data_IF_793014368322
#
_entry.id   IF_793014368322
#
_cell.length_a   1.000
_cell.length_b   1.000
_cell.length_c   1.000
_cell.angle_alpha   90.00
_cell.angle_beta   90.00
_cell.angle_gamma   90.00
#
_symmetry.space_group_name_H-M   'P 1'
#
loop_
_entity.id
_entity.type
_entity.pdbx_description
1 polymer ?
#
# COMPACT_ATOMS: atom_id res chain seq x y z
N UNK A 1 14.81 0.00 57.75
CA UNK A 1 15.28 -1.08 56.90
C UNK A 1 15.40 -0.05 55.51
N UNK A 2 15.94 -0.14 54.78
CA UNK A 2 15.76 1.22 53.47
C UNK A 2 14.46 0.54 52.90
N UNK A 3 13.50 1.73 51.98
CA UNK A 3 12.60 1.64 51.49
C UNK A 3 13.04 1.26 50.16
N UNK A 4 12.68 -0.11 50.03
CA UNK A 4 12.51 -0.80 48.25
C UNK A 4 11.19 0.03 47.24
N UNK A 5 11.37 -0.44 46.67
CA UNK A 5 10.25 -0.48 45.65
C UNK A 5 10.05 1.07 45.16
N UNK A 6 8.39 1.36 44.21
CA UNK A 6 8.83 2.95 43.75
C UNK A 6 8.75 3.48 44.80
N UNK A 7 9.20 4.99 44.43
CA UNK A 7 8.96 6.46 45.15
C UNK A 7 8.63 7.19 44.35
N UNK A 8 7.35 8.15 44.77
CA UNK A 8 7.32 9.05 44.11
C UNK A 8 7.67 10.48 44.79
N UNK A 9 7.76 11.62 43.68
CA UNK A 9 8.54 13.29 44.78
C UNK A 9 7.83 13.91 43.28
N UNK A 10 7.84 15.31 43.59
CA UNK A 10 7.46 16.35 42.79
C UNK A 10 8.08 16.13 41.29
N UNK A 11 9.10 15.57 40.98
CA UNK A 11 9.68 15.84 39.94
C UNK A 11 9.28 14.31 39.25
N UNK A 12 8.50 12.94 39.86
CA UNK A 12 8.35 11.91 39.52
C UNK A 12 8.91 10.90 39.97
N UNK A 13 8.46 9.54 39.24
CA UNK A 13 9.29 8.22 39.93
C UNK A 13 10.13 7.75 39.87
N UNK A 14 10.62 7.25 40.74
CA UNK A 14 11.81 6.52 40.69
C UNK A 14 11.71 5.06 41.41
N UNK A 15 12.58 3.75 41.71
CA UNK A 15 12.63 3.39 42.08
C UNK A 15 14.07 2.80 42.58
N UNK A 16 13.76 2.11 43.79
CA UNK A 16 14.78 1.75 44.69
C UNK A 16 14.84 0.30 44.41
N UNK A 17 16.38 -0.21 44.67
CA UNK A 17 16.68 -1.66 44.95
C UNK A 17 16.53 -2.04 46.11
N UNK A 18 17.04 -2.97 46.30
CA UNK A 18 16.77 -3.80 47.86
C UNK A 18 17.92 -3.39 48.70
N UNK A 19 18.87 -2.61 48.30
CA UNK A 19 19.68 -1.81 48.91
C UNK A 19 19.74 -0.40 49.02
N UNK A 20 18.03 0.04 48.93
CA UNK A 20 17.77 1.37 48.53
C UNK A 20 18.54 2.24 47.79
N UNK A 21 19.30 1.84 46.80
CA UNK A 21 19.86 2.69 45.51
C UNK A 21 19.05 2.83 44.18
N UNK A 22 19.01 4.22 44.22
CA UNK A 22 18.03 4.21 42.50
C UNK A 22 18.53 3.52 41.31
N UNK A 23 17.61 2.87 40.64
CA UNK A 23 17.74 2.76 39.61
C UNK A 23 18.30 3.61 38.13
N UNK A 24 19.06 3.94 37.51
CA UNK A 24 19.04 4.92 36.54
C UNK A 24 20.31 4.52 35.88
N UNK A 25 20.08 5.62 34.78
CA UNK A 25 20.31 5.80 33.26
C UNK A 25 20.78 4.04 32.57
N UNK A 26 19.39 4.34 32.19
CA UNK A 26 18.82 3.18 31.35
C UNK A 26 18.30 2.32 31.68
N UNK A 27 17.96 0.97 30.82
CA UNK A 27 17.06 -0.29 31.07
C UNK A 27 16.78 -0.87 32.11
N UNK A 28 15.90 -0.98 32.82
CA UNK A 28 16.11 -2.26 33.98
C UNK A 28 14.14 -3.07 33.87
N UNK A 29 14.57 -3.78 34.48
CA UNK A 29 13.29 -4.96 34.72
C UNK A 29 13.28 -5.49 35.68
N UNK A 30 11.84 -4.49 36.03
CA UNK A 30 11.07 -4.72 37.12
C UNK A 30 9.91 -5.63 37.59
N UNK A 31 9.47 -6.50 38.25
CA UNK A 31 8.47 -7.39 37.99
C UNK A 31 7.85 -8.24 36.48
N UNK A 32 9.48 -8.07 35.56
CA UNK A 32 8.62 -8.60 34.53
C UNK A 32 8.27 -7.48 33.49
N UNK A 33 8.34 -6.72 33.54
CA UNK A 33 8.26 -5.08 32.82
C UNK A 33 9.68 -4.68 32.76
N UNK A 34 9.85 -3.82 31.72
CA UNK A 34 10.52 -2.97 31.03
C UNK A 34 10.70 -1.24 31.46
N UNK A 35 11.70 -0.83 32.18
CA UNK A 35 11.09 0.61 32.12
C UNK A 35 13.10 1.38 31.83
N UNK A 36 12.50 2.83 31.46
CA UNK A 36 14.28 3.56 31.62
C UNK A 36 13.77 4.55 32.46
N UNK A 37 15.16 4.48 33.28
CA UNK A 37 15.36 5.52 34.30
C UNK A 37 16.73 6.93 33.61
N UNK A 38 16.19 7.82 33.75
CA UNK A 38 17.06 9.08 33.11
C UNK A 38 18.01 8.59 34.35
N UNK A 39 19.37 9.78 34.45
CA UNK A 39 20.48 9.95 34.87
C UNK A 39 20.72 10.55 36.21
N UNK A 40 19.28 10.88 36.63
CA UNK A 40 19.17 11.01 38.05
C UNK A 40 17.81 10.28 38.45
N UNK A 41 17.76 9.44 38.00
CA UNK A 41 16.93 8.02 38.60
C UNK A 41 15.55 8.01 38.31
N UNK A 42 15.07 9.14 37.58
CA UNK A 42 13.63 9.36 37.11
C UNK A 42 13.18 8.58 36.40
N UNK A 43 11.86 7.95 36.45
CA UNK A 43 11.09 6.84 35.50
C UNK A 43 10.90 7.93 33.84
N UNK A 44 11.55 7.52 32.86
CA UNK A 44 10.81 8.18 32.03
C UNK A 44 9.27 7.35 31.37
N UNK A 45 8.51 8.50 30.54
CA UNK A 45 7.62 7.51 30.28
C UNK A 45 6.66 8.36 28.81
N UNK A 46 6.04 7.90 28.19
CA UNK A 46 5.09 8.49 26.48
C UNK A 46 7.15 8.11 25.76
N UNK A 47 7.06 9.02 24.50
CA UNK A 47 7.94 8.57 23.50
C UNK A 47 9.06 8.82 23.88
N UNK A 48 10.47 7.58 24.09
CA UNK A 48 11.78 8.20 24.80
C UNK A 48 12.57 7.85 22.95
N UNK A 49 13.53 8.59 22.94
CA UNK A 49 14.90 8.25 22.08
C UNK A 49 16.16 7.55 22.70
N UNK A 50 16.65 6.19 22.95
CA UNK A 50 17.32 5.89 23.36
C UNK A 50 18.13 5.00 22.70
N UNK A 51 19.27 4.59 23.42
CA UNK A 51 20.13 4.05 22.13
C UNK A 51 19.98 3.66 20.16
N UNK A 52 19.62 4.88 19.92
CA UNK A 52 19.55 5.22 17.74
C UNK A 52 17.95 4.95 17.90
N UNK A 53 17.30 4.55 18.89
CA UNK A 53 15.77 4.18 18.45
C UNK A 53 14.78 4.42 19.57
N UNK A 54 13.42 4.76 18.75
CA UNK A 54 12.10 5.44 19.23
C UNK A 54 11.70 4.25 20.07
N UNK A 55 11.22 4.55 21.33
CA UNK A 55 10.54 3.62 21.68
C UNK A 55 8.84 4.42 22.81
N UNK A 56 8.13 3.59 22.81
CA UNK A 56 6.75 3.52 23.48
C UNK A 56 6.87 3.36 24.65
N UNK A 57 6.79 4.20 25.92
CA UNK A 57 6.69 3.60 27.46
C UNK A 57 5.28 4.17 27.97
N UNK A 58 4.42 4.42 27.56
CA UNK A 58 2.88 4.47 28.17
C UNK A 58 2.88 5.98 28.88
N UNK A 59 2.03 6.17 29.86
CA UNK A 59 1.83 6.57 30.76
C UNK A 59 2.55 6.36 32.32
N UNK A 60 2.29 4.76 32.00
CA UNK A 60 3.25 3.91 33.63
C UNK A 60 4.43 3.95 33.57
N UNK A 61 4.92 4.63 32.28
CA UNK A 61 6.63 4.38 32.18
C UNK A 61 6.88 2.69 31.72
N UNK A 62 6.08 1.81 31.42
CA UNK A 62 6.14 0.50 30.64
C UNK A 62 6.87 0.34 29.05
N UNK A 63 7.45 -0.14 29.17
CA UNK A 63 7.85 -0.43 27.44
C UNK A 63 6.65 -0.98 26.93
N UNK A 64 6.26 -0.58 25.69
CA UNK A 64 4.89 -1.13 25.02
C UNK A 64 5.72 -1.57 23.87
N UNK A 65 4.97 -3.04 23.09
CA UNK A 65 5.35 -3.57 21.82
C UNK A 65 4.44 -4.23 21.28
N UNK A 66 4.29 -4.45 19.97
CA UNK A 66 3.05 -5.00 19.16
C UNK A 66 2.45 -2.99 19.13
N UNK A 67 0.90 -3.20 18.19
CA UNK A 67 0.36 -2.46 17.60
C UNK A 67 0.04 -1.05 18.88
N UNK A 68 0.60 0.40 18.95
CA UNK A 68 -0.11 0.85 19.84
C UNK A 68 -0.49 2.38 18.92
N UNK A 69 -1.85 2.57 19.79
CA UNK A 69 -2.36 3.95 18.68
C UNK A 69 -1.79 5.08 20.02
N UNK A 70 -1.28 6.24 19.60
CA UNK A 70 -0.81 7.39 20.50
C UNK A 70 -1.27 8.72 19.45
N UNK A 71 -2.01 9.24 20.43
CA UNK A 71 -2.56 10.47 20.21
C UNK A 71 -3.17 10.60 18.38
N UNK A 72 -3.81 9.54 18.57
CA UNK A 72 -4.59 9.00 17.16
C UNK A 72 -4.03 8.67 15.98
N UNK A 73 -2.50 8.22 15.87
CA UNK A 73 -1.92 7.67 15.03
C UNK A 73 -1.51 6.22 15.47
N UNK A 74 -1.22 5.23 14.67
CA UNK A 74 -0.80 3.72 15.08
C UNK A 74 0.71 4.01 14.55
N UNK A 75 1.22 2.75 15.69
CA UNK A 75 2.68 2.72 15.41
C UNK A 75 2.82 1.37 15.96
N UNK A 76 3.66 0.71 15.01
CA UNK A 76 4.78 -0.72 15.31
C UNK A 76 5.52 -0.86 16.36
N UNK A 77 5.43 -1.11 17.83
CA UNK A 77 6.77 -1.62 18.38
C UNK A 77 7.19 -3.18 18.25
N UNK A 78 8.53 -3.00 17.97
CA UNK A 78 9.18 -4.11 18.19
C UNK A 78 9.00 -5.66 19.31
N UNK A 79 8.99 -6.80 19.43
CA UNK A 79 9.52 -7.29 20.15
C UNK A 79 10.88 -6.63 21.30
N UNK A 80 11.26 -6.06 20.86
CA UNK A 80 12.59 -5.40 21.53
C UNK A 80 11.77 -4.30 22.25
N UNK A 81 10.66 -3.90 21.79
CA UNK A 81 10.14 -2.34 22.18
C UNK A 81 10.21 -0.99 20.85
N UNK A 82 11.30 -1.17 19.95
CA UNK A 82 12.18 -0.13 19.19
C UNK A 82 10.59 -0.13 17.72
N UNK A 83 10.36 1.17 17.87
CA UNK A 83 9.49 1.75 16.72
C UNK A 83 10.02 1.30 15.38
N UNK A 84 9.22 0.74 14.85
CA UNK A 84 9.64 0.09 13.06
C UNK A 84 9.02 1.25 12.28
N UNK A 85 9.43 1.35 11.37
CA UNK A 85 9.50 2.84 10.37
C UNK A 85 9.58 1.55 8.74
N UNK A 86 9.19 2.46 7.67
CA UNK A 86 9.44 2.39 6.32
C UNK A 86 8.50 1.05 6.37
N UNK A 87 8.94 0.20 5.36
CA UNK A 87 8.42 -1.25 4.71
C UNK A 87 8.23 -2.06 6.11
N UNK A 88 7.36 -2.56 6.72
CA UNK A 88 7.23 -3.83 7.62
C UNK A 88 6.26 -4.75 7.40
N UNK A 89 6.79 -5.82 7.60
CA UNK A 89 6.05 -7.50 7.83
C UNK A 89 5.92 -7.78 9.28
N UNK A 90 4.35 -7.64 9.87
CA UNK A 90 3.58 -7.66 10.52
C UNK A 90 2.33 -8.70 10.45
N UNK A 91 2.87 -10.05 11.14
CA UNK A 91 1.89 -11.07 10.97
C UNK A 91 1.67 -11.26 9.18
N UNK A 92 2.37 -11.59 8.53
CA UNK A 92 2.62 -11.85 7.09
C UNK A 92 1.93 -10.83 6.33
N UNK A 93 1.68 -9.31 6.56
CA UNK A 93 1.26 -8.21 5.82
C UNK A 93 1.92 -7.52 6.07
N UNK A 94 2.09 -6.26 4.98
CA UNK A 94 3.17 -5.93 4.46
C UNK A 94 2.26 -4.09 4.94
N UNK A 95 3.09 -3.51 5.90
CA UNK A 95 2.43 -2.17 6.34
C UNK A 95 3.58 -1.10 5.67
N UNK A 96 3.16 0.06 5.21
CA UNK A 96 4.22 1.32 5.25
C UNK A 96 4.28 2.02 6.51
N UNK A 97 5.00 2.52 7.53
CA UNK A 97 5.02 2.82 8.49
C UNK A 97 5.53 4.47 8.42
N UNK A 98 6.10 5.20 7.53
CA UNK A 98 6.72 6.04 7.06
C UNK A 98 8.11 6.04 7.90
N UNK A 99 8.72 7.53 7.96
CA UNK A 99 10.06 7.26 8.51
C UNK A 99 9.31 7.79 9.86
N UNK A 100 8.92 8.19 10.07
CA UNK A 100 8.20 8.38 11.50
C UNK A 100 7.65 7.83 12.44
N UNK A 101 7.49 6.13 11.59
CA UNK A 101 7.00 5.56 12.14
C UNK A 101 5.45 5.10 12.25
N UNK A 102 4.37 6.21 12.00
CA UNK A 102 3.35 6.46 11.76
C UNK A 102 2.69 5.72 10.94
N UNK A 103 1.16 4.72 10.69
CA UNK A 103 0.77 3.70 10.04
C UNK A 103 0.26 4.66 8.76
N UNK A 104 0.61 4.34 7.39
CA UNK A 104 -0.05 4.75 6.40
C UNK A 104 -1.24 4.16 5.90
N UNK A 105 -1.84 4.86 5.43
CA UNK A 105 -3.18 4.27 4.72
C UNK A 105 -3.58 5.26 3.51
N UNK A 106 -4.01 4.47 2.38
CA UNK A 106 -4.68 5.07 1.10
C UNK A 106 -3.33 4.79 0.47
N UNK A 107 -3.22 6.11 -1.02
CA UNK A 107 -2.40 6.40 -2.03
C UNK A 107 -0.80 6.95 -1.30
N UNK A 108 0.18 6.01 -1.31
CA UNK A 108 1.14 6.21 -0.66
C UNK A 108 2.54 6.03 -2.51
N UNK A 109 3.18 7.60 -2.43
CA UNK A 109 4.85 7.27 -3.01
C UNK A 109 5.88 6.59 -2.32
N UNK A 110 6.26 5.83 -2.80
CA UNK A 110 7.45 5.48 -1.83
C UNK A 110 8.53 4.98 -2.76
N UNK A 111 9.65 5.55 -3.10
CA UNK A 111 11.00 5.53 -3.88
C UNK A 111 10.22 5.65 -5.75
N UNK A 112 9.50 6.41 -5.64
CA UNK A 112 8.63 6.41 -7.03
C UNK A 112 7.90 5.40 -7.60
N UNK A 113 7.40 4.66 -6.78
CA UNK A 113 6.70 3.88 -7.06
C UNK A 113 5.29 4.14 -6.27
N UNK A 114 4.11 4.23 -6.58
CA UNK A 114 2.64 3.98 -5.91
C UNK A 114 2.08 2.86 -5.39
N UNK A 115 1.65 2.34 -4.40
CA UNK A 115 1.41 1.62 -3.01
C UNK A 115 -0.24 2.16 -2.76
N UNK A 116 -0.90 1.28 -3.22
CA UNK A 116 -2.45 0.98 -1.99
C UNK A 116 -2.11 0.39 -0.60
N UNK A 117 -2.43 1.87 0.54
CA UNK A 117 -2.74 1.04 1.48
C UNK A 117 -3.81 1.03 2.02
N UNK A 118 -5.06 -0.13 2.69
CA UNK A 118 -6.01 -0.60 3.03
C UNK A 118 -6.37 0.41 4.19
N UNK A 119 -7.79 0.83 4.51
CA UNK A 119 -8.51 1.22 5.84
C UNK A 119 -7.59 0.96 6.87
N UNK A 120 -7.10 -0.56 6.93
CA UNK A 120 -6.20 -1.13 7.97
C UNK A 120 -4.51 -1.10 8.08
N UNK A 121 -4.34 -0.14 6.95
CA UNK A 121 -2.76 -0.54 6.55
C UNK A 121 -2.21 -1.67 5.86
N UNK A 122 -3.05 -2.10 5.67
CA UNK A 122 -2.26 -3.22 4.81
C UNK A 122 -2.25 -2.81 3.46
N UNK A 123 -1.17 -3.28 2.77
CA UNK A 123 -0.73 -3.37 1.26
C UNK A 123 -1.53 -3.63 0.14
N UNK A 124 -2.36 -3.55 -0.37
CA UNK A 124 -3.27 -3.92 -1.33
C UNK A 124 -2.36 -4.22 -2.59
N UNK A 125 -2.32 -5.40 -2.93
CA UNK A 125 -2.05 -6.23 -4.43
C UNK A 125 -3.02 -6.81 -5.63
N UNK A 126 -2.53 -7.41 -6.58
CA UNK A 126 -3.54 -7.74 -7.75
C UNK A 126 -4.74 -6.26 -7.99
N UNK A 127 -5.68 -6.95 -8.23
CA UNK A 127 -6.63 -5.87 -9.30
C UNK A 127 -7.42 -5.39 -7.67
N UNK A 128 -7.42 -4.33 -7.40
CA UNK A 128 -7.74 -3.49 -6.36
C UNK A 128 -9.05 -2.36 -6.80
N UNK A 129 -10.12 -2.30 -6.36
CA UNK A 129 -11.10 -1.07 -6.38
C UNK A 129 -10.77 -0.21 -5.64
N UNK A 130 -10.34 1.02 -5.88
CA UNK A 130 -10.36 2.21 -5.13
C UNK A 130 -10.89 3.03 -6.00
N UNK A 131 -11.99 4.02 -4.88
CA UNK A 131 -13.05 5.22 -5.25
C UNK A 131 -13.69 4.73 -6.65
N UNK A 132 -14.38 3.41 -6.87
CA UNK A 132 -15.10 2.86 -7.97
C UNK A 132 -13.93 2.69 -9.24
N UNK A 133 -13.14 2.93 -9.15
CA UNK A 133 -11.86 2.91 -10.46
C UNK A 133 -11.10 1.29 -9.95
N UNK A 134 -10.58 0.42 -10.92
CA UNK A 134 -9.74 -1.06 -10.59
C UNK A 134 -8.56 -0.25 -11.53
N UNK A 135 -7.58 -0.98 -10.38
CA UNK A 135 -6.20 -0.68 -10.63
C UNK A 135 -5.65 -2.09 -10.62
N UNK A 136 -4.67 -2.06 -11.05
CA UNK A 136 -3.64 -3.62 -11.03
C UNK A 136 -2.31 -3.07 -10.45
N UNK A 137 -2.48 -3.66 -9.22
CA UNK A 137 -0.90 -3.54 -7.94
C UNK A 137 -0.03 -4.27 -8.15
N UNK A 138 -0.17 -5.44 -9.09
CA UNK A 138 0.98 -6.53 -9.07
C UNK A 138 0.97 -7.28 -7.57
N UNK A 139 1.62 -8.35 -7.75
CA UNK A 139 1.99 -9.12 -6.17
C UNK A 139 3.10 -8.43 -5.58
N UNK A 140 4.12 -7.60 -6.00
CA UNK A 140 4.40 -6.50 -5.07
C UNK A 140 3.88 -5.34 -4.61
N UNK A 141 2.58 -5.36 -4.76
CA UNK A 141 1.87 -3.87 -4.38
C UNK A 141 2.18 -2.96 -5.26
N UNK A 142 2.73 -3.25 -6.26
CA UNK A 142 3.05 -1.60 -6.86
C UNK A 142 2.14 -1.18 -7.60
N UNK A 143 1.66 -0.15 -8.06
CA UNK A 143 0.52 -0.25 -9.20
C UNK A 143 1.38 -0.24 -10.51
N UNK A 144 0.93 -0.64 -11.52
CA UNK A 144 1.15 -0.68 -12.81
C UNK A 144 0.52 0.14 -13.92
N UNK A 145 1.40 0.59 -15.05
CA UNK A 145 0.20 1.64 -15.77
C UNK A 145 0.58 0.65 -17.35
N UNK A 146 -0.06 1.65 -17.90
CA UNK A 146 0.01 1.13 -19.70
C UNK A 146 -0.21 -0.25 -20.00
N UNK A 147 0.06 -1.19 -21.00
CA UNK A 147 -0.47 -1.97 -21.10
C UNK A 147 -0.12 -3.12 -20.08
N UNK A 148 -1.20 -4.09 -19.52
CA UNK A 148 -0.33 -5.16 -18.86
C UNK A 148 -1.33 -6.54 -19.23
N UNK A 149 -0.54 -7.54 -19.19
CA UNK A 149 -1.31 -8.83 -19.35
C UNK A 149 -1.58 -9.59 -18.28
N UNK A 150 -2.62 -9.68 -17.97
CA UNK A 150 -3.33 -10.44 -16.67
C UNK A 150 -4.12 -11.51 -17.47
N UNK A 151 -3.26 -12.49 -16.70
CA UNK A 151 -4.11 -13.73 -16.51
C UNK A 151 -4.52 -14.43 -18.06
N UNK A 152 -3.54 -14.06 -18.71
CA UNK A 152 -3.96 -14.30 -20.37
C UNK A 152 -4.67 -13.40 -20.95
N UNK A 153 -5.11 -12.18 -20.70
CA UNK A 153 -6.03 -11.06 -21.00
C UNK A 153 -5.14 -9.69 -21.12
N UNK A 154 -5.57 -8.88 -21.71
CA UNK A 154 -4.77 -7.18 -21.97
C UNK A 154 -5.43 -6.53 -21.54
N UNK A 155 -5.04 -5.59 -20.26
CA UNK A 155 -5.75 -4.74 -19.89
C UNK A 155 -5.22 -3.35 -20.48
N UNK A 156 -5.72 -2.04 -20.64
CA UNK A 156 -4.53 -1.14 -20.48
C UNK A 156 -4.91 0.20 -19.07
N UNK A 157 -4.04 0.02 -18.82
CA UNK A 157 -4.08 1.22 -17.55
C UNK A 157 -3.61 2.49 -17.78
N UNK A 158 -3.99 3.35 -17.16
CA UNK A 158 -4.00 4.83 -17.61
C UNK A 158 -2.40 4.87 -17.58
N UNK A 159 -1.64 5.92 -18.21
CA UNK A 159 -0.13 5.67 -18.78
C UNK A 159 0.87 6.64 -17.99
N UNK A 160 0.16 7.72 -17.44
CA UNK A 160 0.94 8.67 -16.26
C UNK A 160 1.13 7.80 -15.31
N UNK A 161 2.25 8.26 -14.46
CA UNK A 161 2.99 7.39 -13.47
C UNK A 161 1.90 7.47 -12.10
N UNK A 162 0.74 8.26 -11.96
CA UNK A 162 -0.18 8.47 -10.92
C UNK A 162 -1.49 7.76 -11.44
N UNK A 163 -1.53 7.57 -12.66
CA UNK A 163 -2.93 7.56 -13.18
C UNK A 163 -2.75 5.82 -12.81
N UNK A 164 -2.90 5.13 -13.68
CA UNK A 164 -2.97 3.32 -13.55
C UNK A 164 -4.63 2.56 -13.39
N UNK A 165 -5.25 3.51 -13.69
CA UNK A 165 -6.74 3.78 -13.75
C UNK A 165 -7.31 2.71 -15.13
N UNK A 166 -8.19 1.20 -15.02
CA UNK A 166 -8.33 0.34 -15.75
C UNK A 166 -8.85 1.33 -16.92
N UNK A 167 -8.35 1.23 -18.15
CA UNK A 167 -9.73 1.71 -19.22
C UNK A 167 -10.80 0.69 -19.41
N UNK A 168 -11.80 1.07 -20.00
CA UNK A 168 -12.80 0.59 -20.30
C UNK A 168 -13.17 1.11 -21.93
N UNK A 169 -14.16 0.59 -22.86
CA UNK A 169 -14.75 0.98 -23.49
C UNK A 169 -13.97 1.47 -24.72
N UNK A 170 -14.31 2.50 -25.80
CA UNK A 170 -13.50 3.22 -27.00
C UNK A 170 -11.89 3.38 -26.13
N UNK A 171 -10.99 2.89 -26.25
CA UNK A 171 -9.79 3.65 -26.25
C UNK A 171 -8.82 4.09 -27.64
N UNK A 172 -8.64 5.21 -27.61
CA UNK A 172 -7.26 5.75 -29.01
C UNK A 172 -6.15 5.77 -28.00
N UNK A 173 -5.19 4.64 -28.40
CA UNK A 173 -3.89 4.32 -27.84
C UNK A 173 -2.72 4.00 -28.66
N UNK A 174 -1.86 5.65 -28.59
CA UNK A 174 -0.94 5.80 -29.55
C UNK A 174 -1.48 5.90 -31.16
N UNK A 175 -2.29 6.56 -31.34
CA UNK A 175 -3.04 6.79 -32.32
C UNK A 175 -4.14 5.66 -33.25
N UNK A 176 -3.88 4.85 -32.10
CA UNK A 176 -4.56 3.34 -32.59
C UNK A 176 -6.30 3.31 -32.32
N UNK A 177 -6.94 2.59 -32.18
CA UNK A 177 -8.13 2.51 -31.59
C UNK A 177 -8.28 0.95 -31.02
N UNK A 178 -8.91 1.03 -29.25
CA UNK A 178 -9.22 -0.78 -29.49
C UNK A 178 -10.24 -0.59 -28.50
N UNK A 179 -10.91 -1.69 -28.32
CA UNK A 179 -12.35 -1.76 -27.26
C UNK A 179 -12.07 -2.63 -26.39
N UNK A 180 -12.04 -1.91 -25.24
CA UNK A 180 -12.50 -2.65 -24.16
C UNK A 180 -13.79 -3.45 -23.71
N UNK A 181 -13.70 -4.54 -22.65
CA UNK A 181 -15.47 -5.16 -22.30
C UNK A 181 -15.35 -3.48 -20.98
N UNK A 182 -16.69 -3.78 -20.73
CA UNK A 182 -16.95 -3.30 -19.28
C UNK A 182 -16.04 -3.85 -17.80
N UNK A 183 -15.48 -5.05 -18.39
CA UNK A 183 -14.77 -5.71 -17.04
C UNK A 183 -13.16 -5.43 -18.00
N UNK A 184 -12.79 -4.23 -18.44
CA UNK A 184 -11.33 -3.68 -19.05
C UNK A 184 -10.64 -4.62 -19.92
N UNK A 185 -11.10 -6.00 -20.01
CA UNK A 185 -10.02 -7.04 -20.98
C UNK A 185 -10.25 -5.95 -22.81
N UNK A 186 -9.02 -6.26 -22.87
CA UNK A 186 -9.05 -6.36 -24.47
C UNK A 186 -10.01 -7.44 -25.02
N UNK A 187 -10.85 -6.65 -26.50
CA UNK A 187 -11.68 -7.78 -27.95
C UNK A 187 -10.70 -7.46 -28.54
N UNK A 188 -11.05 -8.69 -29.21
CA UNK A 188 -10.38 -8.83 -30.46
C UNK A 188 -11.43 -9.60 -31.09
N UNK A 189 -10.76 -9.54 -32.67
CA UNK A 189 -12.22 -10.28 -33.84
C UNK A 189 -13.20 -9.47 -33.72
N UNK A 190 -14.36 -9.85 -34.37
CA UNK A 190 -15.61 -9.44 -34.27
C UNK A 190 -16.11 -9.12 -33.35
N UNK A 191 -16.56 -7.82 -33.11
CA UNK A 191 -17.67 -7.14 -32.11
C UNK A 191 -18.42 -6.03 -32.39
N UNK A 192 -19.74 -6.68 -32.11
CA UNK A 192 -21.35 -5.78 -31.94
C UNK A 192 -20.65 -4.70 -31.05
N UNK A 193 -20.85 -3.36 -31.34
CA UNK A 193 -20.86 -2.48 -30.24
C UNK A 193 -21.89 -1.31 -30.55
N UNK A 194 -22.75 -1.29 -29.95
CA UNK A 194 -23.64 -0.33 -30.04
C UNK A 194 -24.69 -0.11 -31.22
N UNK A 195 -24.76 -1.52 -31.26
CA UNK A 195 -25.61 -1.55 -33.01
C UNK A 195 -24.32 -1.66 -34.08
N UNK A 196 -23.52 -1.95 -33.88
CA UNK A 196 -22.86 -1.43 -35.36
C UNK A 196 -21.49 -2.67 -34.77
N UNK A 197 -21.24 -3.18 -36.08
CA UNK A 197 -20.24 -4.20 -36.26
C UNK A 197 -18.93 -3.42 -36.38
N UNK A 198 -17.76 -4.03 -35.80
CA UNK A 198 -16.35 -3.54 -35.80
C UNK A 198 -15.57 -5.05 -35.96
N UNK A 199 -14.52 -4.88 -36.44
CA UNK A 199 -13.13 -5.84 -36.57
C UNK A 199 -12.22 -5.45 -35.91
N UNK A 200 -11.76 -5.91 -35.39
CA UNK A 200 -10.23 -5.93 -33.68
C UNK A 200 -9.29 -6.97 -34.44
N UNK A 201 -7.96 -6.68 -34.31
CA UNK A 201 -7.22 -7.34 -35.19
C UNK A 201 -7.26 -8.95 -33.96
N UNK A 202 -7.50 -9.70 -34.59
CA UNK A 202 -7.42 -11.02 -34.45
C UNK A 202 -6.79 -11.65 -33.21
N UNK A 203 -5.05 -11.29 -33.17
CA UNK A 203 -4.07 -11.88 -32.21
C UNK A 203 -4.51 -11.64 -30.66
N UNK A 204 -4.32 -12.43 -29.98
CA UNK A 204 -4.17 -11.77 -28.61
C UNK A 204 -3.70 -10.75 -28.39
N UNK A 205 -2.64 -10.10 -28.84
CA UNK A 205 -1.89 -8.93 -28.16
C UNK A 205 -2.51 -7.94 -29.32
N UNK A 206 -3.18 -7.76 -30.19
CA UNK A 206 -3.18 -6.91 -31.77
C UNK A 206 -4.70 -6.20 -31.64
N UNK A 207 -5.59 -6.32 -31.21
CA UNK A 207 -6.93 -5.77 -30.72
C UNK A 207 -7.04 -4.52 -31.99
N UNK A 208 -6.38 -3.76 -32.76
CA UNK A 208 -6.25 -3.03 -33.00
C UNK A 208 -7.84 -2.99 -34.38
N UNK A 209 -8.44 -1.58 -33.97
CA UNK A 209 -9.74 -1.43 -34.64
C UNK A 209 -9.06 -1.35 -36.35
N UNK A 210 -9.82 -2.14 -37.08
CA UNK A 210 -9.61 -2.36 -38.27
C UNK A 210 -10.76 -1.28 -39.02
N UNK A 211 -9.77 -0.40 -40.46
CA UNK A 211 -10.84 0.39 -41.45
C UNK A 211 -10.58 -0.24 -43.05
N UNK A 212 -11.15 0.30 -43.42
CA UNK A 212 -11.14 0.13 -45.04
C UNK A 212 -11.34 -1.66 -45.83
N UNK A 213 -10.64 -2.13 -46.75
CA UNK A 213 -10.74 -2.97 -46.97
C UNK A 213 -10.39 -3.97 -46.15
N UNK A 214 -10.62 -4.83 -45.87
CA UNK A 214 -10.26 -6.06 -44.82
C UNK A 214 -10.92 -7.42 -45.29
N UNK A 215 -9.47 -8.19 -45.90
CA UNK A 215 -9.95 -9.91 -45.94
C UNK A 215 -9.95 -10.36 -44.39
N UNK A 216 -10.86 -11.02 -44.15
CA UNK A 216 -11.40 -11.45 -42.76
C UNK A 216 -11.76 -12.78 -42.73
N UNK A 217 -10.91 -14.21 -42.95
CA UNK A 217 -11.57 -15.47 -42.91
C UNK A 217 -11.37 -15.59 -44.35
N UNK A 218 -11.14 -15.27 -45.63
CA UNK A 218 -11.21 -15.55 -46.73
C UNK A 218 -12.52 -14.74 -47.59
N UNK A 219 -13.08 -13.75 -46.73
CA UNK A 219 -14.41 -12.88 -47.01
C UNK A 219 -13.61 -11.19 -46.92
N UNK A 220 -14.12 -10.60 -47.90
CA UNK A 220 -13.78 -8.89 -47.88
C UNK A 220 -15.18 -8.20 -47.18
N UNK A 221 -14.65 -7.24 -46.23
CA UNK A 221 -15.34 -6.47 -45.73
C UNK A 221 -14.99 -5.21 -46.18
N UNK A 222 -15.68 -3.90 -45.68
CA UNK A 222 -15.87 -2.86 -45.88
C UNK A 222 -15.86 -1.99 -44.72
N UNK A 223 -14.97 -2.05 -43.94
CA UNK A 223 -15.00 -1.10 -42.61
C UNK A 223 -14.40 0.88 -43.21
N UNK A 224 -15.86 1.30 -42.74
CA UNK A 224 -15.32 2.72 -42.97
C UNK A 224 -14.17 3.37 -42.15
N UNK A 225 -13.79 4.74 -42.36
CA UNK A 225 -12.68 5.28 -41.85
C UNK A 225 -12.96 4.90 -40.57
N UNK A 226 -14.20 5.46 -40.06
CA UNK A 226 -14.64 5.05 -38.23
C UNK A 226 -14.93 3.72 -37.71
N UNK A 227 -14.31 2.53 -38.48
CA UNK A 227 -14.43 1.10 -38.48
C UNK A 227 -15.30 0.29 -38.29
N UNK A 228 -16.41 0.89 -38.18
CA UNK A 228 -18.00 0.62 -38.60
C UNK A 228 -17.75 -0.35 -40.14
N UNK A 229 -18.51 -1.99 -39.77
CA UNK A 229 -18.79 -2.31 -41.05
C UNK A 229 -19.82 -1.70 -41.79
N UNK A 230 -19.85 -1.66 -43.47
CA UNK A 230 -21.21 -1.12 -44.00
C UNK A 230 -21.78 -2.32 -44.68
N UNK A 231 -23.13 -2.00 -44.69
CA UNK A 231 -23.45 -3.12 -45.48
C UNK A 231 -24.31 -2.40 -46.78
N UNK A 232 -23.96 -3.25 -47.84
CA UNK A 232 -24.76 -2.12 -49.21
C UNK A 232 -26.28 -2.50 -49.23
#
# INVERSE_FOLDING_TARGET
>A
KPQNGWVEDENGWQYKDENGNLLKDGWWEIEGERYYFDKDGYRASYWLYADGQYYWLGTDGKMQTGWQEVWGQKYYLGTDGAMQTYWSVIDGKYYWLGRDGAMRTGWEEVWGKYYYLGNDGVMQTYWSMVDGQYYWLGADGAMRTGWQEVWGRWYYLGKAADDGVMRTYWQEIDGKYYWFGADGAMRTGWQEVWGKWYYLGKAADDGVMRTYWKEIDGEYYWLGADGAMRTG
#
